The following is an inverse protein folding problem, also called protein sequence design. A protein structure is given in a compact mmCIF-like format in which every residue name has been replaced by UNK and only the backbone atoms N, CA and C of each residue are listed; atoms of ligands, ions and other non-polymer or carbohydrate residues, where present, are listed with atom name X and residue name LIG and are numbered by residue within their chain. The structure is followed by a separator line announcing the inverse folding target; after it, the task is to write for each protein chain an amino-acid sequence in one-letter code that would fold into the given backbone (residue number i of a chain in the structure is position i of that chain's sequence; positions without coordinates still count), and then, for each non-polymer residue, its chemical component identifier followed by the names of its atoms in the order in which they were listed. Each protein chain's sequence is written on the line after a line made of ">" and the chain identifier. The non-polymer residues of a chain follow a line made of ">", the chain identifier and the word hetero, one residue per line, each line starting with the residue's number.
data_IF_961746748612
#
_entry.id   IF_961746748612
#
_cell.length_a   1.000
_cell.length_b   1.000
_cell.length_c   1.000
_cell.angle_alpha   90.00
_cell.angle_beta   90.00
_cell.angle_gamma   90.00
#
_symmetry.space_group_name_H-M   'P 1'
#
loop_
_entity.id
_entity.type
_entity.pdbx_description
1 polymer ?
#
# COMPACT_ATOMS: atom_id res chain seq x y z
N UNK A 1 7.35 -9.30 -8.52
CA UNK A 1 7.92 -9.80 -7.03
C UNK A 1 6.55 -10.81 -6.58
N UNK A 2 7.17 -11.99 -5.72
CA UNK A 2 6.47 -12.72 -5.19
C UNK A 2 6.03 -12.19 -3.79
N UNK A 3 4.79 -12.86 -3.39
CA UNK A 3 4.27 -12.43 -2.25
C UNK A 3 5.12 -12.62 -0.59
N UNK A 4 6.05 -13.67 -0.94
CA UNK A 4 7.23 -13.31 -0.01
C UNK A 4 8.29 -12.64 0.07
N UNK A 5 8.52 -12.19 -1.20
CA UNK A 5 9.48 -11.29 -1.38
C UNK A 5 9.39 -9.52 -0.63
N UNK A 6 7.98 -9.14 -1.08
CA UNK A 6 7.77 -8.51 -0.35
C UNK A 6 7.16 -8.19 0.70
N UNK A 7 6.50 -9.62 1.62
CA UNK A 7 6.43 -9.77 3.26
C UNK A 7 7.57 -9.05 3.84
N UNK A 8 8.84 -9.71 2.95
CA UNK A 8 10.17 -9.76 4.03
C UNK A 8 10.62 -8.18 4.09
N UNK A 9 10.26 -7.38 2.96
CA UNK A 9 10.44 -6.12 3.23
C UNK A 9 9.09 -5.12 3.74
N UNK A 10 8.39 -5.55 3.94
CA UNK A 10 6.96 -5.01 4.41
C UNK A 10 7.27 -5.11 5.97
N UNK A 11 7.42 -6.36 6.81
CA UNK A 11 7.89 -6.43 8.05
C UNK A 11 9.31 -5.93 8.67
N UNK A 12 10.12 -5.98 7.67
CA UNK A 12 11.55 -4.91 7.84
C UNK A 12 11.09 -3.11 8.03
N UNK A 13 9.95 -2.71 7.80
CA UNK A 13 9.32 -1.65 6.95
C UNK A 13 8.55 -1.33 8.30
N UNK A 14 7.90 -2.08 9.16
CA UNK A 14 7.54 -2.07 10.01
C UNK A 14 5.72 -1.41 9.45
N UNK A 15 5.78 -1.78 8.66
CA UNK A 15 4.10 -1.90 7.68
C UNK A 15 3.48 -2.58 7.93
N UNK A 16 1.71 -2.45 8.50
CA UNK A 16 0.80 -3.01 8.38
C UNK A 16 0.28 -3.73 7.35
N UNK A 17 0.19 -4.89 7.16
CA UNK A 17 -0.46 -5.56 5.96
C UNK A 17 -2.14 -5.64 6.16
N UNK A 18 -2.51 -5.25 4.95
CA UNK A 18 -4.25 -4.93 4.69
C UNK A 18 -4.43 -5.92 4.04
N UNK A 19 -4.43 -6.18 2.75
CA UNK A 19 -4.96 -6.56 1.32
C UNK A 19 -3.45 -7.04 0.74
N UNK A 20 -3.59 -7.99 -0.38
CA UNK A 20 -2.53 -8.39 -1.27
C UNK A 20 -3.68 -9.38 -2.85
N UNK A 21 -3.17 -8.65 -4.10
CA UNK A 21 -3.66 -9.21 -5.21
C UNK A 21 -2.67 -9.78 -5.67
N UNK A 22 -3.30 -10.57 -6.62
CA UNK A 22 -2.27 -11.47 -7.60
C UNK A 22 -3.08 -11.49 -8.65
N UNK A 23 -1.89 -11.48 -9.63
CA UNK A 23 -2.73 -11.62 -11.15
C UNK A 23 -2.86 -12.58 -11.62
N UNK A 24 -3.29 -13.20 -12.33
CA UNK A 24 -3.16 -14.72 -13.07
C UNK A 24 -2.36 -15.83 -12.78
N UNK A 25 -1.87 -16.42 -12.01
CA UNK A 25 -0.74 -16.42 -11.07
C UNK A 25 -0.27 -16.39 -9.67
N UNK A 26 1.17 -16.85 -9.50
CA UNK A 26 1.43 -16.43 -8.33
C UNK A 26 2.08 -14.82 -8.08
N UNK A 27 2.04 -13.68 -8.88
CA UNK A 27 3.21 -12.73 -8.86
C UNK A 27 1.48 -11.50 -8.63
N UNK A 28 2.48 -10.34 -7.37
CA UNK A 28 1.28 -9.86 -7.09
C UNK A 28 1.00 -8.38 -7.77
N UNK A 29 0.21 -8.49 -8.13
CA UNK A 29 -0.46 -7.54 -8.93
C UNK A 29 -0.61 -6.13 -7.89
N UNK A 30 -1.16 -5.83 -6.44
CA UNK A 30 -0.60 -4.66 -6.00
C UNK A 30 -1.02 -5.52 -4.53
N UNK A 31 -0.28 -5.22 -3.35
CA UNK A 31 0.03 -4.84 -1.85
C UNK A 31 -0.56 -3.84 -1.53
N UNK A 32 -1.24 -3.76 -0.42
CA UNK A 32 -1.74 -2.62 0.19
C UNK A 32 -1.78 -3.03 1.67
N UNK A 33 -0.76 -1.78 2.24
CA UNK A 33 -0.17 -1.91 3.66
C UNK A 33 -1.04 -0.81 4.85
N UNK A 34 -0.35 -0.18 5.52
CA UNK A 34 -0.61 1.04 5.84
C UNK A 34 0.56 1.47 6.99
N UNK A 35 0.62 2.45 7.50
CA UNK A 35 1.76 2.70 8.42
C UNK A 35 0.50 3.58 9.70
N UNK A 36 0.62 2.89 11.09
CA UNK A 36 0.03 4.38 11.92
C UNK A 36 0.38 5.35 12.28
N UNK A 37 -0.20 6.17 12.64
CA UNK A 37 0.25 7.68 13.00
C UNK A 37 -0.28 8.16 14.51
N UNK A 38 0.95 7.29 15.20
CA UNK A 38 0.58 7.00 16.86
C UNK A 38 0.34 8.86 17.62
N UNK A 39 0.83 9.64 16.95
CA UNK A 39 -0.06 11.23 17.39
C UNK A 39 -1.19 11.50 16.89
N UNK A 40 -1.99 10.71 17.92
CA UNK A 40 -3.63 11.19 17.86
C UNK A 40 -4.38 10.79 19.14
N UNK A 41 -5.49 11.23 19.48
CA UNK A 41 -6.02 10.23 20.20
C UNK A 41 -6.70 9.37 19.08
N UNK A 42 -6.68 8.08 19.83
CA UNK A 42 -6.57 6.37 19.45
C UNK A 42 -7.86 6.64 19.24
N UNK A 43 -8.29 6.64 17.54
CA UNK A 43 -9.80 6.17 17.42
C UNK A 43 -9.89 4.60 17.23
N UNK A 44 -9.94 4.21 18.85
CA UNK A 44 -10.00 2.64 18.74
C UNK A 44 -11.16 2.36 18.80
N UNK A 45 -12.14 2.85 18.67
CA UNK A 45 -13.32 2.40 18.63
C UNK A 45 -13.79 2.20 17.02
N UNK A 46 -14.10 0.92 17.12
CA UNK A 46 -14.44 -0.18 15.82
C UNK A 46 -13.41 -0.73 15.40
N UNK A 47 -11.64 -0.73 16.35
CA UNK A 47 -10.99 -1.48 15.30
C UNK A 47 -10.33 -0.35 13.74
N UNK A 48 -10.51 0.84 14.04
CA UNK A 48 -10.12 1.67 12.82
C UNK A 48 -9.17 2.10 13.15
N UNK A 49 -7.65 2.80 12.90
CA UNK A 49 -6.91 3.26 12.82
C UNK A 49 -6.44 4.80 12.02
N UNK A 50 -5.60 5.50 12.31
CA UNK A 50 -5.40 6.80 11.65
C UNK A 50 -3.74 6.78 11.34
N UNK A 51 -3.45 6.79 9.83
CA UNK A 51 -2.09 6.94 9.15
C UNK A 51 -2.32 6.46 7.40
N UNK A 52 -1.11 6.48 7.16
CA UNK A 52 -0.95 6.37 5.85
C UNK A 52 -1.13 5.07 5.23
N UNK A 53 -2.34 4.85 4.09
CA UNK A 53 -2.51 3.61 3.56
C UNK A 53 -1.34 4.17 2.26
N UNK A 54 -0.70 2.40 2.22
CA UNK A 54 0.54 2.41 1.43
C UNK A 54 0.15 1.37 0.56
N UNK A 55 0.57 1.77 -0.94
CA UNK A 55 0.64 0.31 -1.76
C UNK A 55 1.36 0.09 -2.67
N UNK A 56 2.09 -0.75 -3.25
CA UNK A 56 2.98 -1.33 -3.42
C UNK A 56 2.30 -1.80 -5.02
N UNK A 57 3.07 -1.84 -5.92
CA UNK A 57 2.97 -2.68 -7.40
C UNK A 57 3.89 -4.20 -7.31
N UNK A 58 3.05 -4.91 -8.38
CA UNK A 58 4.03 -6.26 -8.40
C UNK A 58 5.84 -6.33 -8.19
N UNK A 59 6.22 -4.63 -9.05
CA UNK A 59 7.03 -4.47 -9.02
C UNK A 59 7.97 -3.48 -8.04
N UNK A 60 7.63 -3.53 -6.76
CA UNK A 60 8.01 -2.80 -5.50
C UNK A 60 7.40 -1.19 -5.74
N UNK A 61 7.21 -0.77 -6.70
CA UNK A 61 6.86 0.79 -6.48
C UNK A 61 5.89 0.96 -5.58
N UNK A 62 6.47 1.92 -4.93
CA UNK A 62 5.60 2.86 -3.61
C UNK A 62 4.45 4.03 -4.12
N UNK A 63 3.36 4.00 -3.38
CA UNK A 63 2.55 4.92 -3.51
C UNK A 63 1.51 5.10 -2.28
N UNK A 64 2.00 6.14 -1.86
CA UNK A 64 0.87 6.55 -0.11
C UNK A 64 -0.13 7.68 -0.15
N UNK A 65 -0.84 7.53 0.32
CA UNK A 65 -1.98 8.54 1.02
C UNK A 65 -1.43 9.64 1.00
N UNK A 66 -1.73 10.99 0.37
CA UNK A 66 -0.93 12.07 0.85
C UNK A 66 -1.38 12.93 2.14
N UNK A 67 -2.85 12.59 2.26
CA UNK A 67 -3.51 12.99 3.97
C UNK A 67 -3.22 11.84 4.91
N UNK A 68 -3.26 11.89 6.09
CA UNK A 68 -3.51 10.20 6.93
C UNK A 68 -5.11 9.95 6.40
N UNK A 69 -5.42 8.88 6.48
CA UNK A 69 -6.84 7.80 5.77
C UNK A 69 -6.69 7.12 6.88
N UNK A 70 -8.07 6.80 7.31
CA UNK A 70 -8.83 5.84 8.22
C UNK A 70 -9.07 4.51 7.60
N UNK A 71 -8.53 3.69 8.24
CA UNK A 71 -8.10 2.09 7.60
C UNK A 71 -8.58 1.13 8.42
N UNK A 72 -9.13 -0.15 8.52
CA UNK A 72 -9.15 -1.02 9.69
C UNK A 72 -8.94 -2.42 8.81
N UNK A 73 -8.04 -3.40 9.65
CA UNK A 73 -8.06 -5.05 9.32
C UNK A 73 -9.44 -5.45 8.88
N UNK A 74 -9.44 -5.89 7.04
CA UNK A 74 -10.69 -6.49 6.62
C UNK A 74 -11.63 -5.92 6.46
N UNK A 75 -11.00 -4.51 6.18
CA UNK A 75 -11.89 -3.01 4.99
C UNK A 75 -11.49 -3.62 3.68
N UNK A 76 -12.64 -3.27 3.06
CA UNK A 76 -12.60 -3.27 1.45
C UNK A 76 -11.74 -2.06 1.04
N UNK A 77 -10.69 -2.00 0.19
CA UNK A 77 -9.82 -1.19 -0.45
C UNK A 77 -9.87 -1.08 -1.57
N UNK A 78 -10.59 -0.34 -2.10
CA UNK A 78 -10.65 -0.02 -3.55
C UNK A 78 -9.95 0.97 -4.54
N UNK A 79 -8.88 0.27 -5.24
CA UNK A 79 -8.05 1.06 -6.15
C UNK A 79 -8.15 1.57 -7.62
N UNK A 80 -8.30 2.70 -7.41
CA UNK A 80 -8.44 3.52 -8.47
C UNK A 80 -6.77 3.67 -9.25
N UNK A 81 -7.33 3.89 -10.65
CA UNK A 81 -5.76 3.17 -11.76
C UNK A 81 -6.50 4.70 -12.40
N UNK A 82 -5.01 5.30 -13.29
CA UNK A 82 -5.05 5.93 -13.84
C UNK A 82 -3.66 5.59 -14.39
N UNK A 83 -3.57 6.85 -16.07
CA UNK A 83 -2.39 7.05 -16.70
C UNK A 83 -1.45 8.00 -16.21
N UNK A 84 -0.37 7.60 -15.93
CA UNK A 84 0.96 8.81 -15.42
C UNK A 84 1.59 9.13 -16.89
N UNK A 85 2.04 10.72 -16.83
CA UNK A 85 2.94 11.17 -18.02
C UNK A 85 3.61 10.54 -18.98
N UNK A 86 3.88 9.29 -18.49
CA UNK A 86 4.79 8.18 -19.05
C UNK A 86 3.65 6.56 -20.16
N UNK A 87 2.48 7.22 -19.99
CA UNK A 87 1.57 6.24 -21.12
C UNK A 87 1.28 5.14 -19.64
N UNK A 88 1.59 4.86 -18.43
CA UNK A 88 1.63 3.86 -17.71
C UNK A 88 0.28 3.65 -16.85
N UNK A 89 -0.05 2.59 -16.58
CA UNK A 89 -1.56 2.33 -16.10
C UNK A 89 -0.57 2.35 -14.38
N UNK A 90 -0.92 3.11 -13.28
CA UNK A 90 -0.52 3.52 -12.16
C UNK A 90 -1.90 3.31 -10.96
N UNK A 91 -1.81 3.38 -10.00
CA UNK A 91 -2.56 3.49 -8.69
C UNK A 91 -2.31 5.20 -8.32
N UNK A 92 -3.81 5.60 -8.83
CA UNK A 92 -3.51 6.99 -8.15
C UNK A 92 -4.68 7.30 -7.46
N UNK A 93 -5.50 6.50 -6.91
CA UNK A 93 -6.27 6.76 -5.53
C UNK A 93 -6.55 5.16 -4.94
N UNK A 94 -6.67 5.14 -3.37
CA UNK A 94 -7.17 4.62 -2.80
C UNK A 94 -8.63 4.70 -1.83
N UNK A 95 -9.78 4.09 -2.18
CA UNK A 95 -10.85 4.72 -1.51
C UNK A 95 -11.27 5.62 -1.97
N UNK A 96 -11.44 6.94 -1.10
CA UNK A 96 -11.62 8.30 -1.09
C UNK A 96 -10.30 9.17 -1.21
N UNK A 97 -9.29 8.78 -0.76
CA UNK A 97 -8.16 9.44 -0.35
C UNK A 97 -6.85 9.38 -1.98
N UNK A 98 -6.13 10.65 -2.25
CA UNK A 98 -5.34 10.62 -3.77
C UNK A 98 -3.82 9.98 -3.11
N UNK A 99 -3.29 8.81 -4.39
CA UNK A 99 -2.23 8.42 -3.73
C UNK A 99 -1.58 9.53 -4.66
N UNK A 100 0.07 9.68 -3.70
CA UNK A 100 1.28 10.13 -4.18
C UNK A 100 2.73 9.00 -4.57
N UNK A 101 3.24 8.81 -5.29
CA UNK A 101 4.17 8.22 -6.02
C UNK A 101 5.22 8.62 -4.67
N UNK A 102 6.16 7.55 -4.21
CA UNK A 102 7.11 7.71 -3.01
C UNK A 102 8.52 6.85 -3.71
N UNK A 103 9.24 7.06 -4.55
CA UNK A 103 10.45 6.33 -5.12
C UNK A 103 11.13 5.98 -4.01
N UNK A 104 11.41 7.19 -3.18
CA UNK A 104 12.17 6.83 -1.71
C UNK A 104 11.81 5.37 -0.63
N UNK A 105 10.56 4.86 -0.80
CA UNK A 105 10.22 3.77 0.14
C UNK A 105 10.07 2.30 -1.16
N UNK A 106 10.24 2.42 -2.26
CA UNK A 106 10.25 1.17 -2.92
C UNK A 106 10.89 0.48 -2.74
N UNK A 107 10.63 -1.07 -2.99
CA UNK A 107 11.16 -2.20 -2.56
C UNK A 107 11.94 -2.76 -3.33
N UNK A 108 13.58 -3.02 -2.98
CA UNK A 108 14.16 -3.42 -3.51
C UNK A 108 14.22 -5.15 -4.29
N UNK A 109 14.12 -4.98 -5.50
CA UNK A 109 14.09 -6.59 -5.86
C UNK A 109 15.14 -7.51 -4.94
N UNK A 110 14.64 -8.07 -4.64
CA UNK A 110 15.73 -9.42 -3.93
C UNK A 110 16.49 -10.08 -4.57
N UNK A 111 18.16 -9.71 -4.44
CA UNK A 111 18.98 -10.22 -5.73
C UNK A 111 18.91 -11.60 -4.97
N UNK A 112 18.92 -12.82 -5.16
CA UNK A 112 19.93 -14.27 -5.04
C UNK A 112 21.08 -14.11 -5.00
#
# INVERSE_FOLDING_TARGET
>A
MTIKEMEAQIDRLGLEKLEVRLFKGRDVDIFICAIKNDEGTELEEDGLHRGNIIVFDGNGRCWETGPYALWGKGDDYDVTWGINEYGQNVPVGINKYALERMPQRDLDPIRD
#
